data_IF_324867174551
#
_entry.id   IF_324867174551
#
_cell.length_a   1.000
_cell.length_b   1.000
_cell.length_c   1.000
_cell.angle_alpha   90.00
_cell.angle_beta   90.00
_cell.angle_gamma   90.00
#
_symmetry.space_group_name_H-M   'P 1'
#
loop_
_entity.id
_entity.type
_entity.pdbx_description
1 polymer ?
#
# COMPACT_ATOMS: atom_id res chain seq x y z
N UNK A 1 9.66 30.20 -13.70
CA UNK A 1 8.45 29.77 -12.77
C UNK A 1 9.55 28.53 -11.98
N UNK A 2 9.90 29.15 -11.00
CA UNK A 2 10.67 27.57 -10.54
C UNK A 2 10.30 26.59 -10.03
N UNK A 3 10.91 25.29 -10.60
CA UNK A 3 10.73 24.00 -10.52
C UNK A 3 10.49 23.93 -8.74
N UNK A 4 9.50 23.63 -8.59
CA UNK A 4 9.58 23.49 -6.64
C UNK A 4 10.24 21.91 -6.50
N UNK A 5 11.22 21.75 -6.11
CA UNK A 5 11.70 20.18 -6.29
C UNK A 5 11.02 19.52 -5.41
N UNK A 6 10.66 18.46 -6.32
CA UNK A 6 9.75 17.60 -5.95
C UNK A 6 10.61 16.16 -5.53
N UNK A 7 11.58 16.49 -5.24
CA UNK A 7 12.51 15.06 -5.22
C UNK A 7 12.09 14.68 -3.14
N UNK A 8 11.73 13.37 -3.52
CA UNK A 8 11.85 12.83 -1.74
C UNK A 8 12.73 13.42 -1.06
N UNK A 9 12.28 13.65 0.25
CA UNK A 9 13.41 14.04 1.33
C UNK A 9 13.89 12.45 1.84
N UNK A 10 15.24 12.61 2.61
CA UNK A 10 15.57 11.03 3.07
C UNK A 10 14.88 10.85 4.19
N UNK A 11 15.27 9.03 4.53
CA UNK A 11 14.27 8.41 5.39
C UNK A 11 14.69 9.02 6.43
N UNK A 12 13.62 8.84 7.50
CA UNK A 12 14.22 9.19 8.94
C UNK A 12 13.63 8.34 9.92
N UNK A 13 15.09 7.25 9.71
CA UNK A 13 15.22 5.71 10.06
C UNK A 13 14.87 5.93 12.06
N UNK A 14 15.24 6.92 12.27
CA UNK A 14 15.67 7.19 13.59
C UNK A 14 14.15 7.70 14.18
N UNK A 15 13.40 8.25 13.60
CA UNK A 15 11.67 8.49 13.80
C UNK A 15 11.11 6.87 13.69
N UNK A 16 11.72 6.36 12.58
CA UNK A 16 10.95 4.92 12.20
C UNK A 16 11.23 3.85 13.28
N UNK A 17 12.47 3.58 13.81
CA UNK A 17 12.70 2.84 14.85
C UNK A 17 11.97 3.34 16.06
N UNK A 18 11.76 4.42 16.57
CA UNK A 18 11.03 5.15 17.38
C UNK A 18 9.71 4.32 17.25
N UNK A 19 9.10 4.55 16.09
CA UNK A 19 7.48 4.20 16.08
C UNK A 19 7.46 2.69 16.07
N UNK A 20 8.81 1.96 15.51
CA UNK A 20 8.28 0.68 15.98
C UNK A 20 8.67 -0.16 17.10
N UNK A 21 9.40 0.90 17.87
CA UNK A 21 9.23 0.36 19.45
C UNK A 21 7.84 0.69 20.17
N UNK A 22 7.63 1.52 19.72
CA UNK A 22 5.94 2.28 20.45
C UNK A 22 5.13 1.25 19.96
N UNK A 23 5.18 0.23 18.68
CA UNK A 23 4.16 -0.38 17.88
C UNK A 23 4.48 -1.60 18.83
N UNK A 24 5.81 -2.23 18.89
CA UNK A 24 5.86 -3.23 19.62
C UNK A 24 5.33 -3.52 20.78
N UNK A 25 5.63 -2.55 21.83
CA UNK A 25 5.13 -2.02 23.18
C UNK A 25 3.58 -2.32 23.62
N UNK A 26 3.06 -1.96 22.25
CA UNK A 26 1.74 -2.58 22.29
C UNK A 26 1.13 -3.94 21.89
N UNK A 27 2.50 -4.71 21.71
CA UNK A 27 1.74 -6.27 21.79
C UNK A 27 1.85 -6.92 23.19
N UNK A 28 1.13 -8.05 23.44
CA UNK A 28 1.71 -8.92 24.51
C UNK A 28 3.38 -9.19 24.00
N UNK A 29 3.49 -10.23 25.13
CA UNK A 29 4.55 -10.82 25.18
C UNK A 29 4.83 -11.44 24.44
N UNK A 30 6.13 -11.48 23.26
CA UNK A 30 5.65 -12.07 21.69
C UNK A 30 5.98 -11.29 20.99
N UNK A 31 5.60 -9.74 20.26
CA UNK A 31 5.85 -8.62 20.21
C UNK A 31 5.65 -8.93 18.39
N UNK A 32 6.12 -7.96 17.53
CA UNK A 32 6.43 -8.72 16.01
C UNK A 32 7.51 -9.50 16.18
N UNK A 33 7.75 -10.34 15.45
CA UNK A 33 9.00 -10.83 14.71
C UNK A 33 9.93 -10.70 14.36
N UNK A 34 10.23 -9.52 13.57
CA UNK A 34 11.24 -8.70 13.02
C UNK A 34 12.17 -7.91 14.17
N UNK A 35 13.30 -7.70 14.16
CA UNK A 35 13.84 -6.76 14.86
C UNK A 35 13.96 -5.13 14.64
N UNK A 36 13.60 -4.94 13.20
CA UNK A 36 13.67 -4.08 12.35
C UNK A 36 13.02 -4.21 11.16
N UNK A 37 11.85 -3.62 10.71
CA UNK A 37 11.22 -3.80 9.04
C UNK A 37 11.87 -3.08 8.42
N UNK A 38 11.64 -3.24 6.93
CA UNK A 38 12.04 -2.36 6.22
C UNK A 38 11.29 -0.96 6.82
N UNK A 39 11.69 0.09 6.38
CA UNK A 39 11.59 1.46 5.89
C UNK A 39 11.60 2.24 4.70
N UNK A 40 10.24 2.38 3.84
CA UNK A 40 9.72 3.15 2.94
C UNK A 40 9.02 4.13 2.37
N UNK A 41 8.65 4.46 1.31
CA UNK A 41 7.32 4.98 0.48
C UNK A 41 7.11 4.44 -0.71
N UNK A 42 5.95 5.34 -0.13
CA UNK A 42 4.87 4.90 -1.68
C UNK A 42 5.32 6.27 -3.06
N UNK A 43 5.28 6.00 -3.75
CA UNK A 43 5.64 6.33 -5.38
C UNK A 43 7.22 6.92 -5.17
N UNK A 44 7.70 7.83 -6.13
CA UNK A 44 8.95 8.23 -6.77
C UNK A 44 9.14 9.93 -6.56
N UNK A 45 8.21 10.48 -5.79
CA UNK A 45 7.99 11.52 -5.73
C UNK A 45 7.50 12.75 -4.38
N UNK A 46 7.94 13.48 -3.53
CA UNK A 46 8.02 13.93 -2.63
C UNK A 46 6.18 14.04 -2.65
N UNK A 47 5.32 14.60 -3.19
CA UNK A 47 3.37 14.99 -3.75
C UNK A 47 3.28 13.82 -3.69
N UNK A 48 3.68 12.66 -4.50
CA UNK A 48 3.26 11.41 -4.61
C UNK A 48 3.11 10.93 -3.20
N UNK A 49 4.14 10.35 -3.15
CA UNK A 49 4.58 10.25 -1.58
C UNK A 49 3.44 10.33 -0.21
N UNK A 50 3.10 11.64 -0.40
CA UNK A 50 2.37 12.30 0.35
C UNK A 50 1.09 12.08 0.00
N UNK A 51 0.51 12.20 -0.91
CA UNK A 51 -0.95 11.87 -1.17
C UNK A 51 -0.89 10.16 -1.16
N UNK A 52 -0.32 9.21 -1.03
CA UNK A 52 -0.32 7.86 -1.15
C UNK A 52 -0.91 7.21 0.31
N UNK A 53 0.21 8.37 1.09
CA UNK A 53 0.50 7.99 2.53
C UNK A 53 -1.10 8.54 3.24
N UNK A 54 -1.70 9.36 2.52
CA UNK A 54 -2.67 9.92 3.04
C UNK A 54 -4.09 9.20 2.65
N UNK A 55 -3.85 8.54 1.49
CA UNK A 55 -4.85 7.66 1.64
C UNK A 55 -5.18 6.03 1.99
N UNK A 56 -3.42 5.54 2.52
CA UNK A 56 -3.22 4.66 3.38
C UNK A 56 -3.96 5.11 5.03
N UNK A 57 -3.78 5.79 5.53
CA UNK A 57 -4.36 6.86 6.56
C UNK A 57 -5.91 7.09 6.81
N UNK A 58 -6.41 7.45 5.56
CA UNK A 58 -7.93 7.45 5.54
C UNK A 58 -8.79 6.08 5.60
N UNK A 59 -8.17 4.92 5.47
CA UNK A 59 -8.78 3.62 5.16
C UNK A 59 -8.57 3.41 4.35
N UNK A 60 -8.62 3.83 2.82
CA UNK A 60 -8.98 3.86 1.36
C UNK A 60 -8.13 3.18 0.61
N UNK A 61 -6.50 2.97 1.16
CA UNK A 61 -5.64 2.62 0.24
C UNK A 61 -5.07 1.25 1.48
N UNK A 62 -5.42 -0.02 0.91
CA UNK A 62 -4.98 -1.02 1.63
C UNK A 62 -4.10 -2.54 0.73
N UNK A 63 -3.92 -1.86 -0.44
CA UNK A 63 -2.83 -3.13 -1.81
C UNK A 63 -1.88 -1.75 -1.99
N UNK A 64 -0.69 -2.35 -2.38
CA UNK A 64 0.37 -1.84 -3.07
C UNK A 64 0.77 -2.68 -4.07
N UNK A 65 1.28 -1.99 -5.22
CA UNK A 65 2.12 -2.94 -6.06
C UNK A 65 3.77 -2.67 -6.16
N UNK A 66 4.90 -3.43 -6.57
CA UNK A 66 5.97 -2.93 -7.33
C UNK A 66 6.29 -4.39 -7.89
N UNK A 67 7.39 -4.10 -9.13
CA UNK A 67 8.46 -4.90 -9.65
C UNK A 67 9.10 -5.60 -8.74
N UNK A 68 8.93 -7.41 -9.24
CA UNK A 68 10.20 -7.72 -8.91
C UNK A 68 11.50 -7.34 -9.20
N UNK A 69 11.39 -7.25 -9.74
CA UNK A 69 12.93 -6.56 -10.29
C UNK A 69 13.68 -5.65 -9.19
N UNK A 70 12.54 -4.73 -8.74
CA UNK A 70 13.43 -3.54 -7.71
C UNK A 70 13.76 -4.34 -6.73
N UNK A 71 13.21 -5.40 -6.09
CA UNK A 71 13.69 -5.99 -4.77
C UNK A 71 15.10 -6.38 -5.40
N UNK A 72 15.39 -7.09 -6.67
CA UNK A 72 16.57 -7.56 -6.85
C UNK A 72 17.57 -6.85 -6.98
N UNK A 73 16.94 -5.23 -7.87
CA UNK A 73 17.91 -4.59 -7.89
C UNK A 73 18.55 -3.31 -6.42
N UNK A 74 17.81 -3.28 -5.88
CA UNK A 74 18.01 -3.14 -4.29
C UNK A 74 18.92 -4.07 -3.37
N UNK A 75 18.80 -5.28 -3.33
CA UNK A 75 19.25 -6.07 -2.71
C UNK A 75 18.53 -6.27 -1.90
N UNK A 76 17.46 -6.70 -2.19
CA UNK A 76 16.24 -6.66 -0.85
C UNK A 76 15.57 -8.17 -1.16
N UNK A 77 14.95 -8.85 0.04
CA UNK A 77 14.09 -9.87 -0.37
C UNK A 77 12.66 -9.33 -0.61
N UNK A 78 11.85 -10.21 -1.45
CA UNK A 78 10.28 -9.88 -1.44
C UNK A 78 10.26 -10.22 -0.10
N UNK A 79 8.99 -9.32 0.19
CA UNK A 79 7.92 -9.29 1.37
C UNK A 79 7.49 -10.89 1.80
N UNK A 80 7.01 -10.85 2.63
CA UNK A 80 6.18 -11.81 2.98
C UNK A 80 4.82 -12.23 3.91
N UNK A 81 3.92 -12.84 3.54
CA UNK A 81 2.47 -12.50 4.37
C UNK A 81 3.23 -12.53 5.94
N UNK A 82 2.45 -11.83 6.86
CA UNK A 82 2.45 -11.55 8.06
C UNK A 82 3.87 -10.35 8.23
N UNK A 83 4.21 -10.30 7.18
CA UNK A 83 5.53 -9.15 7.49
C UNK A 83 5.31 -7.68 7.54
N UNK A 84 5.84 -7.07 8.38
CA UNK A 84 5.73 -5.52 8.73
C UNK A 84 6.70 -5.02 8.11
N UNK A 85 6.05 -3.25 7.14
CA UNK A 85 7.22 -2.62 7.06
C UNK A 85 5.99 -0.96 7.58
N UNK A 86 7.44 -0.25 7.38
CA UNK A 86 7.30 1.14 7.63
C UNK A 86 6.82 2.34 6.63
N UNK A 87 5.55 2.66 6.51
CA UNK A 87 5.80 3.56 5.24
C UNK A 87 5.92 5.18 5.66
N UNK A 88 6.84 5.86 5.03
CA UNK A 88 7.20 7.23 5.20
C UNK A 88 6.31 8.38 4.14
N UNK A 89 5.87 9.42 4.40
CA UNK A 89 5.33 10.66 3.67
C UNK A 89 7.00 10.83 2.82
N UNK A 90 6.13 11.91 1.91
CA UNK A 90 7.81 12.67 0.97
C UNK A 90 8.36 13.02 1.15
N UNK A 91 8.43 13.83 3.24
CA UNK A 91 9.81 13.98 3.81
C UNK A 91 10.50 13.29 4.46
N UNK A 92 9.98 11.29 4.57
CA UNK A 92 10.39 10.46 4.95
C UNK A 92 9.99 10.71 6.43
N UNK A 93 9.64 11.19 7.03
CA UNK A 93 8.83 10.87 8.11
C UNK A 93 8.18 9.64 8.76
N UNK A 94 8.13 8.79 9.30
CA UNK A 94 6.98 7.19 8.88
C UNK A 94 5.94 7.68 9.55
N UNK A 95 4.88 7.28 8.87
CA UNK A 95 3.81 7.60 9.48
C UNK A 95 2.40 6.59 9.42
N UNK A 96 2.94 5.13 8.98
CA UNK A 96 2.21 4.13 9.81
C UNK A 96 3.21 2.76 9.24
N UNK A 97 2.85 1.82 10.08
CA UNK A 97 3.49 0.45 10.58
C UNK A 97 2.27 -0.54 9.53
N UNK A 98 2.76 -1.15 8.87
CA UNK A 98 2.09 -1.81 7.88
C UNK A 98 2.29 -3.19 7.60
N UNK A 99 1.43 -4.01 7.79
CA UNK A 99 1.68 -5.81 7.53
C UNK A 99 1.15 -5.89 6.22
N UNK A 100 1.77 -6.88 5.83
CA UNK A 100 1.19 -7.89 4.48
C UNK A 100 0.30 -9.06 4.95
N UNK A 101 -0.80 -9.35 4.16
CA UNK A 101 -2.12 -10.08 4.62
C UNK A 101 -1.93 -10.47 3.42
N UNK A 102 -1.51 -10.25 1.95
CA UNK A 102 -1.52 -11.20 0.97
C UNK A 102 -0.72 -10.69 0.02
N UNK A 103 0.10 -11.59 -0.92
CA UNK A 103 1.21 -11.05 -1.86
C UNK A 103 0.68 -12.63 -3.21
N UNK A 104 1.02 -11.93 -4.13
CA UNK A 104 0.79 -12.58 -5.60
C UNK A 104 1.65 -11.83 -6.56
N UNK A 105 2.49 -12.49 -6.91
CA UNK A 105 3.43 -12.35 -8.20
C UNK A 105 2.43 -12.97 -9.73
N UNK A 106 2.60 -11.09 -10.68
CA UNK A 106 1.93 -11.62 -11.60
C UNK A 106 2.25 -10.93 -12.59
N UNK A 107 1.76 -10.80 -14.06
CA UNK A 107 1.91 -9.69 -14.78
C UNK A 107 0.82 -8.26 -14.71
N UNK A 108 1.45 -7.09 -14.51
CA UNK A 108 1.01 -6.13 -14.98
C UNK A 108 -0.83 -5.93 -15.02
N UNK A 109 -1.01 -6.85 -16.00
CA UNK A 109 -2.28 -6.84 -16.92
C UNK A 109 -3.40 -8.30 -15.61
N UNK A 110 -2.93 -8.50 -14.72
CA UNK A 110 -3.31 -9.88 -14.31
C UNK A 110 -4.08 -9.06 -12.88
N UNK A 111 -3.86 -7.67 -12.88
CA UNK A 111 -4.92 -7.25 -11.85
C UNK A 111 -6.20 -7.18 -12.27
N UNK A 112 -7.23 -7.52 -11.19
CA UNK A 112 -8.51 -6.93 -11.10
C UNK A 112 -9.39 -5.82 -10.67
N UNK A 113 -10.38 -5.74 -10.56
CA UNK A 113 -11.16 -4.61 -10.33
C UNK A 113 -11.54 -4.59 -8.56
N UNK A 114 -11.08 -5.45 -8.30
CA UNK A 114 -10.99 -5.37 -6.82
C UNK A 114 -9.52 -4.78 -5.82
N UNK A 115 -8.69 -5.45 -6.39
CA UNK A 115 -7.55 -4.87 -6.58
C UNK A 115 -7.09 -3.41 -6.86
N UNK A 116 -7.13 -2.82 -7.92
CA UNK A 116 -7.53 -1.66 -8.03
C UNK A 116 -8.54 -0.92 -7.15
N UNK A 117 -9.15 -1.21 -6.67
CA UNK A 117 -10.11 -0.15 -5.99
C UNK A 117 -9.48 -0.31 -4.43
N UNK A 118 -8.94 -1.35 -4.07
CA UNK A 118 -8.16 -1.38 -2.61
C UNK A 118 -7.22 -0.55 -2.67
N UNK A 119 -6.41 -0.74 -3.77
CA UNK A 119 -5.55 0.41 -4.11
C UNK A 119 -5.78 1.71 -3.71
N UNK A 120 -6.69 1.90 -4.35
CA UNK A 120 -7.51 3.30 -3.78
C UNK A 120 -7.36 4.67 -4.67
N UNK A 121 -6.30 4.28 -5.58
CA UNK A 121 -5.56 5.85 -6.36
C UNK A 121 -6.34 5.85 -7.34
N UNK A 122 -6.51 7.20 -7.86
CA UNK A 122 -6.96 7.86 -9.07
C UNK A 122 -8.33 7.86 -8.82
N UNK A 123 -9.42 7.32 -9.73
CA UNK A 123 -10.49 7.16 -10.23
C UNK A 123 -10.99 5.61 -9.27
N UNK A 124 -10.17 4.46 -8.94
CA UNK A 124 -10.64 3.71 -8.37
C UNK A 124 -11.11 2.22 -9.40
N UNK A 125 -10.69 2.68 -10.39
CA UNK A 125 -10.79 1.49 -11.98
C UNK A 125 -9.73 1.14 -12.08
N UNK A 126 -9.70 -0.54 -13.07
CA UNK A 126 -8.71 -1.16 -12.91
C UNK A 126 -8.04 -0.36 -14.27
N UNK A 127 -8.59 0.48 -14.98
CA UNK A 127 -8.15 0.88 -16.28
C UNK A 127 -7.37 2.05 -16.19
N UNK A 128 -7.57 3.32 -14.64
CA UNK A 128 -6.97 3.73 -14.19
C UNK A 128 -6.20 3.46 -13.62
N UNK A 129 -5.53 2.30 -13.12
CA UNK A 129 -4.71 1.77 -12.37
C UNK A 129 -3.56 1.38 -13.24
N UNK A 130 -4.18 0.40 -14.34
CA UNK A 130 -2.75 0.01 -15.42
C UNK A 130 -2.01 1.20 -15.79
N UNK A 131 -3.11 2.32 -16.42
CA UNK A 131 -2.44 3.15 -16.70
C UNK A 131 -1.79 4.45 -16.42
N UNK A 132 -1.72 3.75 -15.15
CA UNK A 132 -1.12 4.73 -14.18
C UNK A 132 0.08 4.05 -13.54
N UNK A 133 -0.22 2.68 -13.06
CA UNK A 133 1.49 2.02 -13.38
C UNK A 133 2.47 1.73 -14.01
N UNK A 134 1.91 1.10 -15.64
CA UNK A 134 2.44 1.74 -16.36
C UNK A 134 3.39 2.70 -16.64
N UNK A 135 2.69 3.79 -16.49
CA UNK A 135 3.90 5.52 -16.62
C UNK A 135 4.31 5.67 -15.32
N UNK A 136 3.98 4.94 -14.39
CA UNK A 136 4.78 4.84 -13.22
C UNK A 136 6.41 3.59 -13.38
N UNK A 137 6.34 2.72 -13.57
CA UNK A 137 7.53 1.42 -13.78
C UNK A 137 7.94 1.76 -15.12
N UNK A 138 7.74 2.40 -16.50
CA UNK A 138 8.16 3.22 -17.38
C UNK A 138 9.33 4.15 -16.47
N UNK A 139 8.81 4.87 -15.99
CA UNK A 139 9.44 6.04 -15.50
C UNK A 139 10.91 5.52 -14.44
N UNK A 140 10.59 4.86 -13.53
CA UNK A 140 11.20 4.49 -12.44
C UNK A 140 12.21 3.30 -13.06
N UNK A 141 12.03 2.50 -13.99
CA UNK A 141 12.77 1.90 -14.95
C UNK A 141 13.90 2.66 -15.60
N UNK A 142 13.09 3.96 -16.27
CA UNK A 142 14.25 4.39 -17.42
C UNK A 142 15.41 5.24 -16.23
N UNK A 143 15.15 5.88 -15.05
CA UNK A 143 16.55 6.06 -14.13
C UNK A 143 17.16 5.33 -13.76
N UNK A 144 17.11 4.06 -14.36
CA UNK A 144 17.76 2.79 -13.93
C UNK A 144 18.57 2.84 -15.44
N UNK A 145 18.10 3.13 -16.08
CA UNK A 145 18.92 3.25 -17.79
C UNK A 145 17.94 1.94 -18.52
N UNK A 146 16.68 1.23 -17.88
CA UNK A 146 15.97 -0.23 -18.08
C UNK A 146 14.96 0.39 -18.91
N UNK A 147 14.21 -0.70 -19.92
CA UNK A 147 13.00 0.26 -20.46
C UNK A 147 11.58 -1.00 -19.95
N UNK A 148 10.64 -1.04 -20.03
CA UNK A 148 9.55 -1.58 -19.88
C UNK A 148 9.32 -2.39 -20.66
N UNK A 149 9.16 -3.62 -19.84
CA UNK A 149 8.86 -5.11 -20.79
C UNK A 149 7.59 -5.98 -20.20
N UNK A 150 7.19 -6.78 -21.39
CA UNK A 150 5.44 -7.03 -20.48
C UNK A 150 6.02 -8.38 -19.86
N UNK A 151 7.10 -8.93 -20.13
CA UNK A 151 7.37 -9.69 -19.34
C UNK A 151 7.48 -9.66 -17.52
N UNK A 152 8.05 -8.39 -17.30
CA UNK A 152 8.14 -7.67 -15.91
C UNK A 152 6.93 -8.23 -14.85
N UNK A 153 8.02 -8.93 -13.80
CA UNK A 153 6.64 -9.36 -12.59
C UNK A 153 6.50 -8.41 -12.00
N UNK A 154 5.17 -8.47 -11.55
CA UNK A 154 4.78 -7.16 -10.53
C UNK A 154 4.24 -8.24 -9.47
N UNK A 155 4.87 -7.89 -8.23
CA UNK A 155 4.36 -8.30 -6.78
C UNK A 155 3.11 -7.21 -6.26
N UNK A 156 1.79 -8.27 -6.31
CA UNK A 156 0.87 -7.52 -6.02
C UNK A 156 0.71 -7.34 -4.33
N UNK A 157 0.69 -6.38 -3.30
CA UNK A 157 0.44 -6.89 -2.08
C UNK A 157 -0.76 -6.07 -1.13
N UNK A 158 -1.90 -6.94 -0.57
CA UNK A 158 -2.40 -6.53 0.22
C UNK A 158 -1.94 -6.53 2.03
N UNK A 159 -2.15 -5.61 2.44
CA UNK A 159 -1.79 -4.94 3.87
C UNK A 159 -2.94 -4.30 4.83
N UNK A 160 -2.74 -4.71 5.92
CA UNK A 160 -3.29 -3.75 7.03
C UNK A 160 -2.45 -2.65 7.78
N UNK A 161 -3.29 -1.80 8.02
CA UNK A 161 -2.58 -0.88 9.02
C UNK A 161 -2.75 -1.15 10.38
N UNK A 162 -1.44 -2.01 10.97
CA UNK A 162 -1.40 -1.90 12.37
C UNK A 162 -0.67 -0.80 13.43
N UNK A 163 -0.30 0.04 12.99
CA UNK A 163 -0.07 1.12 13.75
C UNK A 163 0.09 3.04 13.12
N UNK A 164 -0.57 4.02 13.39
CA UNK A 164 -1.14 4.02 15.33
C UNK A 164 -2.40 4.05 15.08
N UNK A 165 -2.93 3.62 16.37
CA UNK A 165 -3.98 2.64 16.36
C UNK A 165 -5.63 3.74 15.77
N UNK A 166 -5.57 4.40 15.22
CA UNK A 166 -6.53 5.59 14.72
C UNK A 166 -6.36 5.09 13.34
N UNK A 167 -5.39 5.11 12.61
CA UNK A 167 -5.35 4.44 11.16
C UNK A 167 -5.79 3.24 11.10
N UNK A 168 -5.78 2.32 11.96
CA UNK A 168 -5.66 0.74 12.46
C UNK A 168 -7.57 0.65 12.35
N UNK A 169 -7.85 1.79 13.09
CA UNK A 169 -9.28 1.27 13.65
C UNK A 169 -10.51 2.02 12.60
N UNK A 170 -9.68 2.94 11.57
CA UNK A 170 -10.09 3.11 10.38
C UNK A 170 -10.94 2.19 9.13
N UNK A 171 -9.78 1.31 9.04
CA UNK A 171 -9.48 0.17 8.30
C UNK A 171 -11.20 -0.81 8.49
N UNK A 172 -11.08 -0.97 10.05
CA UNK A 172 -12.11 -1.57 10.96
C UNK A 172 -13.47 -1.14 10.67
N UNK A 173 -13.68 0.08 10.53
CA UNK A 173 -15.16 0.30 10.80
C UNK A 173 -15.38 0.59 9.34
N UNK A 174 -14.35 0.49 8.07
CA UNK A 174 -15.22 0.68 6.62
C UNK A 174 -15.35 -0.66 6.05
N UNK A 175 -14.76 -1.63 6.71
CA UNK A 175 -14.63 -2.84 6.08
C UNK A 175 -16.22 -3.71 7.05
N UNK A 176 -16.37 -3.14 8.35
CA UNK A 176 -17.95 -3.24 9.12
C UNK A 176 -19.03 -2.24 8.60
N UNK A 177 -19.16 -1.35 8.20
CA UNK A 177 -20.24 -0.49 6.95
C UNK A 177 -20.04 -1.35 5.60
N UNK A 178 -18.84 -1.51 5.11
CA UNK A 178 -19.33 -2.35 3.56
C UNK A 178 -20.33 -3.44 3.88
N UNK A 179 -19.60 -4.71 5.44
CA UNK A 179 -20.94 -6.08 5.42
C UNK A 179 -21.66 -5.58 5.80
N UNK A 180 -22.09 -4.61 6.54
CA UNK A 180 -23.62 -4.00 6.68
C UNK A 180 -24.27 -3.52 5.53
N UNK A 181 -23.98 -2.73 4.43
CA UNK A 181 -24.61 -2.53 3.12
C UNK A 181 -24.54 -4.06 2.58
N UNK A 182 -23.81 -5.23 2.52
CA UNK A 182 -24.22 -6.44 1.73
C UNK A 182 -25.08 -7.01 2.38
N UNK A 183 -25.25 -7.22 3.58
CA UNK A 183 -26.66 -7.75 4.35
C UNK A 183 -28.05 -7.16 4.26
N UNK A 184 -27.60 -5.83 3.66
CA UNK A 184 -29.03 -5.06 3.41
C UNK A 184 -29.62 -5.59 2.29
N UNK A 185 -29.56 -6.34 1.37
CA UNK A 185 -30.13 -6.70 0.22
C UNK A 185 -30.99 -7.76 0.10
N UNK A 186 -30.91 -8.74 0.62
CA UNK A 186 -31.65 -10.08 0.67
C UNK A 186 -32.84 -10.07 1.80
N UNK A 187 -34.04 -9.56 1.27
CA UNK A 187 -35.46 -9.17 1.90
C UNK A 187 -36.18 -8.14 1.67
N UNK A 188 -36.64 -8.87 0.10
CA UNK A 188 -37.80 -7.91 -0.31
C UNK A 188 -38.00 -8.77 -2.03
N UNK A 189 -38.66 -9.82 -1.40
CA UNK A 189 -39.11 -10.58 -2.31
C UNK A 189 -40.16 -12.08 -1.97
N UNK A 190 -41.00 -11.18 -0.98
CA UNK A 190 -42.37 -12.21 -0.96
C UNK A 190 -43.61 -11.79 -0.66
N UNK A 191 -44.45 -10.81 -0.77
CA UNK A 191 -45.88 -11.93 -0.91
C UNK A 191 -46.96 -10.59 -2.19
N UNK A 192 -47.48 -12.13 -2.04
CA UNK A 192 -48.79 -11.18 -3.15
C UNK A 192 -49.02 -12.34 -4.41
N UNK A 193 -49.62 -13.68 -4.37
CA UNK A 193 -50.62 -13.94 -5.32
C UNK A 193 -51.26 -14.91 -4.60
N UNK A 194 -52.65 -14.18 -4.36
CA UNK A 194 -53.73 -14.90 -3.76
C UNK A 194 -54.89 -14.68 -5.46
#
# INVERSE_FOLDING_TARGET
MGTVDDAPGPLRRDEAAAMWRAYAATRPAGGPPEDEPPVERFGDSRSLADELIALVLAGTKRATAGLVADFAHDGEPLPRVGGHWIACDGDGRPRAVLRSTELRVGRLDSVDDAFARDEGEADRTRAGWLAGHLRYFTRTLAVRGEAWDDDLEVLFERFEVVFPEEAANQEAADQEATGQEATGQEGADQEGAD
#
